data_IF_168281113520
#
_entry.id   IF_168281113520
#
_cell.length_a   1.000
_cell.length_b   1.000
_cell.length_c   1.000
_cell.angle_alpha   90.00
_cell.angle_beta   90.00
_cell.angle_gamma   90.00
#
_symmetry.space_group_name_H-M   'P 1'
#
loop_
_entity.id
_entity.type
_entity.pdbx_description
1 polymer ?
#
# COMPACT_ATOMS: atom_id res chain seq x y z
N UNK A 1 -25.93 -74.94 2.03
CA UNK A 1 -26.07 -74.55 0.66
C UNK A 1 -26.04 -72.77 0.90
N UNK A 2 -25.20 -73.00 -0.59
CA UNK A 2 -24.73 -71.58 -0.67
C UNK A 2 -25.81 -70.64 -1.29
N UNK A 3 -25.71 -69.32 -0.52
CA UNK A 3 -26.82 -68.47 -1.95
C UNK A 3 -25.61 -66.97 -1.47
N UNK A 4 -25.22 -65.82 -2.19
CA UNK A 4 -24.80 -64.87 -2.84
C UNK A 4 -24.57 -63.56 -1.65
N UNK A 5 -23.18 -62.90 -1.71
CA UNK A 5 -23.09 -61.58 -2.35
C UNK A 5 -23.99 -61.10 -2.68
N UNK A 6 -24.50 -59.48 -1.78
CA UNK A 6 -24.19 -57.97 -2.05
C UNK A 6 -23.05 -57.14 -1.69
N UNK A 7 -22.16 -57.04 -2.38
CA UNK A 7 -20.99 -56.08 -2.55
C UNK A 7 -21.70 -54.22 -2.16
N UNK A 8 -22.15 -53.54 -1.29
CA UNK A 8 -22.65 -52.74 -0.98
C UNK A 8 -21.63 -51.69 -1.00
N UNK A 9 -21.02 -51.34 -2.48
CA UNK A 9 -19.95 -50.00 -2.69
C UNK A 9 -20.49 -48.83 -2.15
N UNK A 10 -19.87 -48.41 -1.01
CA UNK A 10 -20.49 -47.29 -0.34
C UNK A 10 -19.66 -45.96 -1.23
N UNK A 11 -20.29 -45.17 -1.71
CA UNK A 11 -19.36 -43.76 -2.61
C UNK A 11 -18.70 -43.23 -1.53
N UNK A 12 -18.01 -42.66 -0.64
CA UNK A 12 -17.16 -41.98 -0.15
C UNK A 12 -17.36 -40.54 -0.66
N UNK A 13 -18.44 -40.02 -0.87
CA UNK A 13 -18.34 -38.34 -1.84
C UNK A 13 -17.02 -37.68 -0.66
N UNK A 14 -15.95 -37.60 -0.98
CA UNK A 14 -15.01 -36.54 -0.18
C UNK A 14 -15.43 -35.41 -1.03
N UNK A 15 -16.29 -34.20 -0.35
CA UNK A 15 -16.45 -33.08 -0.42
C UNK A 15 -15.20 -31.97 0.42
N UNK A 16 -14.64 -32.19 -0.91
CA UNK A 16 -13.16 -30.87 -0.53
C UNK A 16 -13.70 -29.94 -0.34
N UNK A 17 -14.13 -29.08 0.82
CA UNK A 17 -14.29 -27.95 1.03
C UNK A 17 -12.94 -27.16 0.91
N UNK A 18 -12.27 -26.07 -0.66
CA UNK A 18 -11.81 -25.66 -0.41
C UNK A 18 -11.62 -23.97 -0.07
N UNK A 19 -11.36 -24.30 1.65
CA UNK A 19 -11.33 -23.18 2.23
C UNK A 19 -10.32 -22.45 1.25
N UNK A 20 -10.62 -21.59 0.34
CA UNK A 20 -10.40 -20.02 0.04
C UNK A 20 -10.54 -19.29 1.06
N UNK A 21 -8.93 -19.23 1.57
CA UNK A 21 -8.53 -18.04 2.83
C UNK A 21 -8.76 -17.30 2.07
N UNK A 22 -9.96 -16.63 2.72
CA UNK A 22 -10.40 -15.27 2.76
C UNK A 22 -8.99 -14.52 3.30
N UNK A 23 -7.64 -14.19 2.55
CA UNK A 23 -6.95 -13.28 3.60
C UNK A 23 -7.02 -12.73 3.18
N UNK A 24 -7.38 -11.81 4.68
CA UNK A 24 -8.10 -11.33 5.67
C UNK A 24 -7.06 -9.52 4.90
N UNK A 25 -7.64 -8.58 4.05
CA UNK A 25 -7.18 -7.49 3.27
C UNK A 25 -7.00 -6.25 4.64
N UNK A 26 -7.33 -6.46 5.27
CA UNK A 26 -7.20 -5.22 6.40
C UNK A 26 -5.65 -5.27 6.64
N UNK A 27 -5.09 -3.92 6.06
CA UNK A 27 -4.12 -3.15 6.35
C UNK A 27 -3.96 -3.00 7.77
N UNK A 28 -2.49 -3.47 8.27
CA UNK A 28 -2.55 -3.79 9.92
C UNK A 28 -1.50 -2.48 10.18
N UNK A 29 -1.84 -1.71 11.10
CA UNK A 29 -0.66 -0.54 12.10
C UNK A 29 0.18 -1.34 12.85
N UNK A 30 1.32 -1.10 12.23
CA UNK A 30 2.50 -1.30 13.62
C UNK A 30 3.41 -0.38 13.75
N UNK A 31 3.98 -0.75 14.48
CA UNK A 31 5.15 -0.24 15.21
C UNK A 31 6.66 -0.07 14.17
N UNK A 32 7.06 0.49 13.76
CA UNK A 32 8.45 0.13 13.13
C UNK A 32 9.27 1.39 13.21
N UNK A 33 10.30 1.44 14.27
CA UNK A 33 11.00 2.79 14.55
C UNK A 33 11.46 3.22 13.53
N UNK A 34 11.34 4.71 14.17
CA UNK A 34 11.62 5.69 13.04
C UNK A 34 10.98 6.08 11.76
N UNK A 35 9.65 5.25 11.72
CA UNK A 35 8.28 5.21 10.91
C UNK A 35 7.39 5.89 11.89
N UNK A 36 6.90 7.05 11.36
CA UNK A 36 5.22 7.67 12.27
C UNK A 36 4.01 6.74 11.27
N UNK A 37 3.12 6.29 12.09
CA UNK A 37 1.73 5.77 11.93
C UNK A 37 1.82 4.69 10.33
N UNK A 38 3.92 3.73 10.13
CA UNK A 38 3.35 2.80 9.55
C UNK A 38 2.24 1.60 9.41
N UNK A 39 1.50 1.78 8.15
CA UNK A 39 0.67 0.90 7.95
C UNK A 39 0.92 -0.50 6.61
N UNK A 40 0.91 -1.66 7.20
CA UNK A 40 1.40 -2.22 6.31
C UNK A 40 0.01 -3.01 5.39
N UNK A 41 -0.34 -2.50 4.07
CA UNK A 41 -1.23 -2.65 3.23
C UNK A 41 -1.52 -3.88 2.82
N UNK A 42 -0.98 -4.38 2.43
CA UNK A 42 -0.49 -5.87 1.39
C UNK A 42 0.76 -6.59 1.59
N UNK A 43 0.98 -7.25 0.90
CA UNK A 43 2.18 -7.81 0.64
C UNK A 43 3.52 -7.16 -0.11
N UNK A 44 2.69 -6.47 -0.89
CA UNK A 44 3.33 -4.80 -2.11
C UNK A 44 3.44 -3.97 -1.09
N UNK A 45 2.78 -3.21 -0.61
CA UNK A 45 2.88 -1.84 -0.26
C UNK A 45 2.37 -1.75 1.16
N UNK A 46 3.30 -0.63 1.49
CA UNK A 46 2.94 0.11 3.19
C UNK A 46 3.11 1.34 2.83
N UNK A 47 2.24 2.15 3.66
CA UNK A 47 2.05 3.72 3.62
C UNK A 47 2.70 3.86 5.37
N UNK A 48 3.46 5.25 5.07
CA UNK A 48 3.82 5.98 6.53
C UNK A 48 3.58 7.13 6.17
N UNK A 49 3.71 8.15 7.53
CA UNK A 49 4.09 9.56 7.94
C UNK A 49 5.60 9.62 7.92
N UNK A 50 6.23 10.24 8.71
CA UNK A 50 7.23 11.39 8.80
C UNK A 50 8.38 10.07 9.00
N UNK A 51 9.07 9.64 8.55
CA UNK A 51 10.07 8.33 7.84
C UNK A 51 11.55 9.19 8.53
N UNK A 52 12.33 8.52 9.20
CA UNK A 52 13.37 8.84 9.37
C UNK A 52 14.61 8.43 8.54
N UNK A 53 15.79 8.52 8.09
CA UNK A 53 16.79 7.48 7.56
C UNK A 53 17.57 6.52 8.45
N UNK A 54 17.31 6.45 9.71
CA UNK A 54 17.89 5.10 10.36
C UNK A 54 16.48 4.25 9.83
N UNK A 55 15.30 4.41 9.89
CA UNK A 55 14.44 3.07 9.07
C UNK A 55 14.96 2.97 8.17
N UNK A 56 15.72 3.30 7.10
CA UNK A 56 16.23 2.71 6.17
C UNK A 56 15.84 0.78 6.13
N UNK A 57 17.28 0.86 6.91
CA UNK A 57 17.87 -0.93 7.70
C UNK A 57 16.54 -1.45 7.78
N UNK A 58 15.58 -1.28 8.81
CA UNK A 58 14.58 -2.11 8.68
C UNK A 58 13.45 -1.97 7.49
N UNK A 59 13.36 -1.11 7.03
CA UNK A 59 12.69 -1.28 5.91
C UNK A 59 13.14 -2.26 4.65
N UNK A 60 14.66 -2.68 4.65
CA UNK A 60 15.14 -3.60 3.98
C UNK A 60 14.75 -4.89 4.79
N UNK A 61 15.03 -4.75 6.06
CA UNK A 61 14.94 -6.02 6.76
C UNK A 61 13.86 -6.47 6.30
N UNK A 62 12.55 -6.24 6.28
CA UNK A 62 10.93 -6.08 6.34
C UNK A 62 10.78 -6.77 4.50
N UNK A 63 11.76 -6.47 3.39
CA UNK A 63 11.55 -6.58 2.63
C UNK A 63 10.93 -5.52 1.22
N UNK A 64 10.67 -4.49 1.79
CA UNK A 64 10.43 -3.31 1.08
C UNK A 64 12.47 -3.63 -0.12
N UNK A 65 11.62 -2.90 -0.99
CA UNK A 65 12.55 -2.34 -1.95
C UNK A 65 12.62 -1.20 -2.36
N UNK A 66 11.81 -0.92 -2.98
CA UNK A 66 11.62 1.07 -2.86
C UNK A 66 11.10 1.99 -1.82
N UNK A 67 11.55 3.00 -1.57
CA UNK A 67 10.99 4.16 -0.54
C UNK A 67 10.59 5.50 -1.72
N UNK A 68 9.21 5.29 -1.48
CA UNK A 68 8.72 6.82 -1.89
C UNK A 68 8.55 7.46 -1.22
N UNK A 69 9.08 8.95 -1.36
CA UNK A 69 8.40 10.06 -0.42
C UNK A 69 7.64 11.05 -1.16
N UNK A 70 6.68 11.88 -0.71
CA UNK A 70 5.47 12.44 -1.31
C UNK A 70 5.88 13.47 -0.57
N UNK A 71 6.54 14.05 0.42
CA UNK A 71 7.20 15.09 0.60
C UNK A 71 7.36 16.29 -0.17
N UNK A 72 6.52 17.48 0.15
CA UNK A 72 7.08 18.62 -0.53
C UNK A 72 8.53 19.00 -0.69
N UNK A 73 8.65 19.74 -1.56
CA UNK A 73 10.31 20.34 -1.45
C UNK A 73 10.04 21.34 -0.60
N UNK A 74 11.64 21.75 0.59
CA UNK A 74 11.19 22.71 1.67
C UNK A 74 10.34 22.16 2.39
N UNK A 75 9.58 21.43 2.89
CA UNK A 75 8.67 21.15 3.96
C UNK A 75 9.50 20.64 5.06
N UNK A 76 8.60 21.21 6.23
CA UNK A 76 9.53 21.03 7.55
C UNK A 76 9.38 19.71 8.11
N UNK A 77 10.43 18.87 7.85
CA UNK A 77 10.99 17.93 8.50
C UNK A 77 11.03 16.96 7.22
N UNK A 78 11.23 17.54 5.77
CA UNK A 78 11.92 16.84 4.46
C UNK A 78 13.14 16.52 4.64
N UNK A 79 13.55 15.36 4.96
CA UNK A 79 14.90 14.40 5.30
C UNK A 79 15.26 13.57 3.70
N UNK A 80 14.74 14.53 2.74
CA UNK A 80 14.77 13.64 1.34
C UNK A 80 16.22 13.04 1.06
N UNK A 81 17.10 14.12 0.98
CA UNK A 81 18.97 13.78 1.02
C UNK A 81 19.24 12.63 1.91
N UNK A 82 19.12 12.71 3.02
CA UNK A 82 19.98 11.90 4.51
C UNK A 82 18.84 10.65 3.73
N UNK A 83 17.59 10.71 3.64
CA UNK A 83 16.95 9.41 3.34
C UNK A 83 17.39 8.78 2.18
N UNK A 84 17.70 9.01 0.92
CA UNK A 84 18.02 8.67 -0.27
C UNK A 84 19.67 8.04 0.16
N UNK A 85 20.40 8.64 0.78
CA UNK A 85 21.35 8.25 1.25
C UNK A 85 21.49 6.98 2.00
N UNK A 86 20.09 6.65 3.29
CA UNK A 86 20.66 5.83 3.86
C UNK A 86 19.80 4.87 3.14
N UNK A 87 18.73 4.92 2.26
CA UNK A 87 18.19 4.17 1.78
C UNK A 87 19.01 3.24 0.45
N UNK A 88 19.71 3.84 -0.10
CA UNK A 88 20.80 3.17 -0.83
C UNK A 88 21.92 2.88 -0.09
N UNK A 89 22.33 3.10 0.90
CA UNK A 89 23.45 2.31 1.84
C UNK A 89 22.65 0.79 2.22
N UNK A 90 21.29 0.92 2.27
CA UNK A 90 20.49 -0.16 2.78
C UNK A 90 20.01 -1.00 1.90
N UNK A 91 20.53 -1.22 0.44
CA UNK A 91 20.21 -1.57 -0.69
C UNK A 91 18.98 -1.28 -1.08
N UNK A 92 17.92 -0.08 -1.07
CA UNK A 92 16.56 0.31 -1.04
C UNK A 92 17.13 1.09 -2.34
N UNK A 93 16.21 1.18 -3.49
CA UNK A 93 15.85 1.98 -3.93
C UNK A 93 14.51 3.25 -3.24
N UNK A 94 15.71 4.77 -3.62
CA UNK A 94 15.01 5.89 -3.00
C UNK A 94 14.05 6.81 -4.67
N UNK A 95 13.26 6.97 -4.43
CA UNK A 95 11.90 7.47 -5.70
C UNK A 95 11.37 8.67 -4.49
N UNK A 96 12.11 10.18 -5.07
CA UNK A 96 11.43 11.45 -4.17
C UNK A 96 9.84 11.63 -5.69
N UNK A 97 8.94 12.30 -5.26
CA UNK A 97 8.04 12.24 -5.86
C UNK A 97 6.69 13.53 -5.35
N UNK A 98 7.78 14.97 -5.44
CA UNK A 98 7.00 15.84 -4.33
C UNK A 98 5.79 16.18 -4.39
N UNK A 99 4.64 16.15 -3.26
CA UNK A 99 3.11 15.96 -3.86
C UNK A 99 2.51 17.01 -2.33
N UNK A 100 1.97 18.32 -3.15
CA UNK A 100 1.64 19.35 -2.43
C UNK A 100 0.11 18.45 -1.34
N UNK A 101 0.20 18.70 -0.28
CA UNK A 101 -0.67 18.14 0.88
C UNK A 101 -2.18 19.10 0.55
N UNK A 102 -1.63 20.60 0.28
CA UNK A 102 -2.87 21.29 0.29
C UNK A 102 -3.33 21.38 -1.71
N UNK A 103 -2.74 21.83 -2.33
CA UNK A 103 -2.56 21.53 -3.79
C UNK A 103 -1.93 20.14 -4.84
N UNK A 104 -2.69 19.24 -4.44
CA UNK A 104 -1.68 18.11 -4.84
C UNK A 104 -2.13 18.49 -6.75
N UNK A 105 -1.32 17.79 -7.60
CA UNK A 105 -0.97 18.12 -8.99
C UNK A 105 -1.55 16.61 -9.45
N UNK A 106 -1.80 16.61 -10.69
CA UNK A 106 -2.06 14.78 -11.24
C UNK A 106 -0.54 15.15 -11.90
N UNK A 107 0.22 15.54 -12.10
CA UNK A 107 1.58 15.27 -12.53
C UNK A 107 2.33 14.64 -11.36
N UNK A 108 1.70 14.61 -9.98
CA UNK A 108 2.74 13.83 -8.68
C UNK A 108 1.61 12.82 -8.70
N UNK A 109 0.40 12.41 -8.70
CA UNK A 109 -0.26 11.39 -8.69
C UNK A 109 -0.17 10.44 -9.59
N UNK A 110 -0.35 10.80 -10.84
CA UNK A 110 -0.12 9.77 -12.13
C UNK A 110 1.60 9.34 -11.65
N UNK A 111 2.85 9.99 -11.36
CA UNK A 111 4.21 9.92 -11.02
C UNK A 111 3.89 8.84 -9.83
N UNK A 112 3.25 8.94 -8.39
CA UNK A 112 2.69 8.04 -7.62
C UNK A 112 2.55 6.65 -7.84
N UNK A 113 1.33 6.94 -8.62
CA UNK A 113 0.12 5.54 -9.56
C UNK A 113 1.36 5.15 -10.23
N UNK A 114 2.25 5.24 -11.13
CA UNK A 114 3.13 4.67 -12.07
C UNK A 114 4.52 4.01 -11.06
N UNK A 115 4.73 4.47 -9.91
CA UNK A 115 5.81 4.56 -9.16
C UNK A 115 5.27 3.25 -8.24
N UNK A 116 4.60 3.32 -7.66
CA UNK A 116 2.99 1.38 -6.85
C UNK A 116 3.20 0.61 -7.99
N UNK A 117 2.66 0.57 -9.42
CA UNK A 117 2.02 -0.21 -10.56
C UNK A 117 4.06 -0.89 -10.98
N UNK A 118 5.21 -0.26 -10.88
CA UNK A 118 6.09 -0.96 -11.55
C UNK A 118 6.58 -1.74 -10.91
N UNK A 119 6.58 -3.05 -11.20
CA UNK A 119 6.66 -4.32 -10.54
C UNK A 119 8.22 -4.62 -10.01
N UNK A 120 9.03 -3.41 -10.55
CA UNK A 120 10.44 -3.26 -10.25
C UNK A 120 10.67 -2.61 -9.09
N UNK A 121 9.77 -1.76 -8.19
CA UNK A 121 10.14 -1.24 -7.26
C UNK A 121 9.18 -2.31 -5.87
N UNK A 122 8.27 -2.99 -6.64
CA UNK A 122 7.67 -4.18 -5.37
C UNK A 122 8.48 -4.57 -4.62
N UNK A 123 8.30 -5.22 -3.44
CA UNK A 123 7.28 -4.12 -2.33
C UNK A 123 7.74 -2.51 -2.07
N UNK A 124 6.80 -1.74 -2.25
CA UNK A 124 7.22 -0.45 -2.03
C UNK A 124 6.65 0.07 -0.63
N UNK A 125 7.52 1.11 0.09
CA UNK A 125 7.06 1.90 1.10
C UNK A 125 7.25 3.01 1.05
N UNK A 126 5.89 3.66 0.65
CA UNK A 126 5.19 5.02 0.21
C UNK A 126 5.02 5.72 1.60
N UNK A 127 5.35 7.17 1.65
CA UNK A 127 5.17 7.99 2.73
C UNK A 127 5.38 9.46 2.67
N UNK A 128 4.15 10.19 3.77
CA UNK A 128 4.52 11.87 3.44
C UNK A 128 5.12 12.32 5.01
N UNK A 129 4.10 12.96 5.69
CA UNK A 129 4.60 13.63 6.64
C UNK A 129 3.78 12.89 8.27
N UNK A 130 2.35 12.45 7.16
CA UNK A 130 1.22 11.65 7.80
C UNK A 130 0.93 10.50 7.99
N UNK A 131 0.98 10.27 5.95
CA UNK A 131 0.26 8.75 5.59
C UNK A 131 -1.15 9.36 5.04
N UNK A 132 -1.40 10.72 5.07
CA UNK A 132 -2.87 11.21 4.03
C UNK A 132 -2.39 11.27 2.68
N UNK A 133 -0.93 11.43 2.13
CA UNK A 133 -0.59 11.79 0.79
C UNK A 133 -0.85 10.21 0.30
N UNK A 134 0.12 9.25 0.98
CA UNK A 134 0.04 7.98 0.78
C UNK A 134 -0.91 7.46 0.79
N UNK A 135 -2.09 7.26 1.26
CA UNK A 135 -3.37 7.27 1.59
C UNK A 135 -4.08 7.70 0.42
N UNK A 136 -3.90 8.78 0.38
CA UNK A 136 -5.06 9.16 -1.57
C UNK A 136 -4.53 8.70 -2.49
N UNK A 137 -3.02 8.53 -2.56
CA UNK A 137 -2.55 7.98 -4.05
C UNK A 137 -2.90 6.52 -3.80
N UNK A 138 -2.67 5.49 -2.32
CA UNK A 138 -3.50 4.47 -2.51
C UNK A 138 -4.92 4.42 -2.94
N UNK A 139 -5.90 5.39 -2.83
CA UNK A 139 -7.33 5.56 -2.42
C UNK A 139 -7.44 5.52 -4.47
N UNK A 140 -6.50 6.14 -4.74
CA UNK A 140 -6.90 6.15 -6.52
C UNK A 140 -6.33 5.16 -7.03
N UNK A 141 -5.32 4.63 -6.58
CA UNK A 141 -4.99 2.96 -7.14
C UNK A 141 -6.08 2.09 -6.92
N UNK A 142 -6.92 2.16 -6.07
CA UNK A 142 -7.74 0.89 -5.66
C UNK A 142 -8.94 1.44 -6.45
N UNK A 143 -9.50 2.55 -6.99
CA UNK A 143 -10.62 2.73 -7.42
C UNK A 143 -10.30 2.80 -9.11
N UNK A 144 -8.93 3.18 -9.55
CA UNK A 144 -8.52 3.27 -10.97
C UNK A 144 -7.84 1.60 -11.50
N UNK A 145 -7.28 1.38 -10.63
CA UNK A 145 -6.37 0.12 -11.52
C UNK A 145 -6.63 -1.56 -10.89
N UNK A 146 -7.73 -1.09 -9.09
CA UNK A 146 -8.00 -2.50 -8.56
C UNK A 146 -9.37 -2.50 -8.87
N UNK A 147 -9.98 -1.65 -9.49
CA UNK A 147 -11.48 -1.61 -9.28
C UNK A 147 -12.63 -1.93 -8.44
N UNK A 148 -12.01 -1.18 -7.14
CA UNK A 148 -12.62 -1.22 -5.95
C UNK A 148 -13.61 -0.12 -6.04
N UNK A 149 -14.76 -0.12 -5.41
CA UNK A 149 -16.06 0.56 -5.11
C UNK A 149 -15.55 1.95 -4.51
N UNK A 150 -15.73 3.45 -4.49
CA UNK A 150 -15.20 4.38 -3.54
C UNK A 150 -14.98 3.90 -2.58
N UNK A 151 -16.41 3.54 -1.38
CA UNK A 151 -16.64 3.58 -0.34
C UNK A 151 -15.52 2.80 0.79
N UNK A 152 -15.08 1.17 -0.11
CA UNK A 152 -14.11 0.40 0.10
C UNK A 152 -12.75 1.26 0.46
N UNK A 153 -12.55 1.78 -0.57
CA UNK A 153 -11.40 2.31 -0.70
C UNK A 153 -11.21 3.95 0.17
N UNK A 154 -12.48 4.21 0.23
CA UNK A 154 -11.81 5.75 0.76
C UNK A 154 -11.77 4.76 2.82
N UNK A 155 -12.38 3.61 2.83
CA UNK A 155 -12.32 3.50 4.25
C UNK A 155 -11.14 2.98 4.54
N UNK A 156 -10.42 2.05 3.52
CA UNK A 156 -8.98 1.76 3.68
C UNK A 156 -8.32 2.99 3.76
N UNK A 157 -8.08 3.86 2.93
CA UNK A 157 -7.74 4.90 2.94
C UNK A 157 -7.53 5.98 4.27
N UNK A 158 -8.80 6.34 5.01
CA UNK A 158 -9.18 6.59 6.34
C UNK A 158 -7.92 5.81 7.09
N UNK A 159 -8.16 4.39 6.87
CA UNK A 159 -7.20 3.65 7.99
C UNK A 159 -5.92 3.90 8.07
N UNK A 160 -5.34 4.26 7.20
CA UNK A 160 -4.10 4.57 7.08
C UNK A 160 -3.64 5.70 7.34
N UNK A 161 -4.55 6.52 7.35
CA UNK A 161 -4.43 8.26 7.87
C UNK A 161 -4.76 9.26 6.67
N UNK A 162 -5.57 8.69 5.85
CA UNK A 162 -6.32 10.14 5.20
C UNK A 162 -7.42 10.76 5.87
N UNK A 163 -6.96 12.03 5.98
CA UNK A 163 -7.70 12.87 7.16
C UNK A 163 -8.00 14.35 6.42
N UNK A 164 -7.40 14.42 5.37
CA UNK A 164 -7.06 15.52 4.71
C UNK A 164 -8.67 16.01 3.32
N UNK A 165 -9.70 16.48 3.74
CA UNK A 165 -10.80 16.70 3.26
C UNK A 165 -10.65 17.06 1.70
N UNK A 166 -9.57 18.44 1.49
CA UNK A 166 -8.87 18.51 0.39
C UNK A 166 -8.23 17.18 -0.76
N UNK A 167 -7.55 15.99 -0.09
CA UNK A 167 -6.65 15.27 -0.59
C UNK A 167 -7.91 14.05 -0.94
N UNK A 168 -8.74 13.79 -0.21
CA UNK A 168 -10.00 13.35 -0.74
C UNK A 168 -10.57 13.39 -2.34
N UNK A 169 -11.37 15.02 -1.84
CA UNK A 169 -11.40 15.96 -3.13
C UNK A 169 -11.42 15.71 -4.67
N UNK A 170 -9.21 16.00 -4.08
CA UNK A 170 -8.73 15.55 -5.37
C UNK A 170 -8.82 13.73 -5.94
N UNK A 171 -8.94 13.11 -4.70
CA UNK A 171 -8.68 12.05 -5.29
C UNK A 171 -9.80 11.05 -5.82
N UNK A 172 -11.24 11.85 -5.64
CA UNK A 172 -12.00 11.65 -6.42
C UNK A 172 -12.31 11.88 -7.50
N UNK A 173 -11.95 13.15 -7.94
CA UNK A 173 -12.06 14.55 -9.07
C UNK A 173 -10.73 13.35 -9.60
N UNK A 174 -9.55 13.25 -9.43
CA UNK A 174 -8.93 12.90 -9.74
C UNK A 174 -8.98 11.35 -11.48
N UNK A 175 -9.88 10.50 -10.04
CA UNK A 175 -10.68 9.33 -10.62
C UNK A 175 -11.72 9.39 -11.60
N UNK A 176 -12.59 10.62 -11.18
CA UNK A 176 -13.62 10.67 -12.55
C UNK A 176 -12.85 11.14 -13.77
N UNK A 177 -11.60 12.19 -13.36
CA UNK A 177 -11.19 12.48 -14.98
C UNK A 177 -10.24 11.45 -15.62
N UNK A 178 -10.69 10.14 -15.31
CA UNK A 178 -9.43 9.02 -15.47
C UNK A 178 -9.91 7.83 -15.33
N UNK A 179 -11.41 7.59 -15.35
CA UNK A 179 -12.03 6.45 -16.02
C UNK A 179 -12.50 5.99 -17.27
#
# INVERSE_FOLDING_TARGET
>A
MKFRLRHSASLFAIVLVGACGAMSLDGQKENVPGVRNFTRVDGSIACGGSTEPSAAAELARRGYRTIVSLREDGEAGAVTAEMDQAARAAGLRFVHIPMSAQSPSDGAASAALAALRDGGNSPVFIYDASGSRAAAVLMIKRMLVDAWPEDRAYSEAVMIGLASPSLKAFALDYVARHR
#
